data_IF_499788896449
#
_entry.id   IF_499788896449
#
_cell.length_a   1.000
_cell.length_b   1.000
_cell.length_c   1.000
_cell.angle_alpha   90.00
_cell.angle_beta   90.00
_cell.angle_gamma   90.00
#
_symmetry.space_group_name_H-M   'P 1'
#
loop_
_entity.id
_entity.type
_entity.pdbx_description
1 polymer ?
#
# COMPACT_ATOMS: atom_id res chain seq x y z
N UNK A 1 -69.03 -0.30 9.64
CA UNK A 1 -67.65 -1.17 9.23
C UNK A 1 -67.16 -0.49 8.04
N UNK A 2 -65.64 -0.83 8.30
CA UNK A 2 -64.60 -0.33 6.99
C UNK A 2 -63.79 0.52 6.96
N UNK A 3 -62.58 0.94 7.15
CA UNK A 3 -61.72 0.24 6.95
C UNK A 3 -60.39 1.42 7.06
N UNK A 4 -59.52 0.31 8.09
CA UNK A 4 -58.07 1.68 8.40
C UNK A 4 -57.26 1.29 7.09
N UNK A 5 -56.23 2.39 7.33
CA UNK A 5 -54.52 2.38 7.08
C UNK A 5 -53.88 2.77 5.61
N UNK A 6 -53.31 4.54 5.95
CA UNK A 6 -52.36 4.04 5.04
C UNK A 6 -51.15 4.36 5.94
N UNK A 7 -50.07 3.51 5.59
CA UNK A 7 -48.81 4.02 6.14
C UNK A 7 -47.95 4.45 5.47
N UNK A 8 -47.15 5.63 6.87
CA UNK A 8 -45.73 5.66 6.79
C UNK A 8 -44.81 4.94 5.58
N UNK A 9 -43.67 5.90 4.67
CA UNK A 9 -42.54 5.64 4.63
C UNK A 9 -42.28 4.25 3.64
N UNK A 10 -41.07 4.60 2.46
CA UNK A 10 -39.93 4.03 2.81
C UNK A 10 -40.00 5.07 1.72
N UNK A 11 -38.71 5.96 1.32
CA UNK A 11 -37.90 6.67 0.99
C UNK A 11 -36.60 5.68 1.06
N UNK A 12 -35.69 4.70 -0.02
CA UNK A 12 -34.70 4.48 -0.03
C UNK A 12 -33.76 3.83 -1.34
N UNK A 13 -33.14 4.97 -1.87
CA UNK A 13 -32.44 5.05 -3.01
C UNK A 13 -31.71 3.67 -3.52
N UNK A 14 -32.33 2.50 -4.31
CA UNK A 14 -30.86 1.97 -5.10
C UNK A 14 -30.44 2.26 -6.19
N UNK A 15 -29.47 3.22 -5.64
CA UNK A 15 -28.35 3.65 -6.85
C UNK A 15 -27.34 2.63 -7.01
N UNK A 16 -27.33 1.75 -7.94
CA UNK A 16 -26.27 0.99 -9.01
C UNK A 16 -24.73 0.75 -8.36
N UNK A 17 -24.47 -0.06 -7.97
CA UNK A 17 -23.13 -0.07 -7.88
C UNK A 17 -22.27 -0.18 -9.28
N UNK A 18 -21.86 1.04 -9.21
CA UNK A 18 -20.84 1.24 -10.02
C UNK A 18 -19.57 0.96 -9.62
N UNK A 19 -18.91 -0.42 -10.09
CA UNK A 19 -17.24 -1.08 -10.32
C UNK A 19 -16.68 -0.15 -10.59
N UNK A 20 -16.00 0.66 -9.96
CA UNK A 20 -15.53 1.50 -10.34
C UNK A 20 -13.62 0.91 -10.16
N UNK A 21 -13.79 -0.19 -11.60
CA UNK A 21 -12.23 -0.38 -12.12
C UNK A 21 -11.75 0.87 -12.21
N UNK A 22 -10.81 1.56 -10.51
CA UNK A 22 -9.77 2.24 -11.28
C UNK A 22 -8.80 1.93 -11.74
N UNK A 23 -8.41 2.92 -12.87
CA UNK A 23 -7.65 2.08 -13.90
C UNK A 23 -6.40 2.29 -13.00
N UNK A 24 -5.72 1.13 -13.03
CA UNK A 24 -4.62 0.73 -12.50
C UNK A 24 -3.40 1.71 -12.74
N UNK A 25 -3.36 2.60 -11.64
CA UNK A 25 -1.90 3.62 -12.44
C UNK A 25 -0.93 3.13 -12.79
N UNK A 26 -0.21 3.55 -13.91
CA UNK A 26 0.69 2.96 -14.56
C UNK A 26 1.73 3.24 -12.93
N UNK A 27 2.19 1.95 -12.56
CA UNK A 27 3.14 1.88 -12.03
C UNK A 27 4.42 2.41 -12.44
N UNK A 28 4.82 3.63 -12.21
CA UNK A 28 5.96 4.50 -12.81
C UNK A 28 7.31 3.44 -12.42
N UNK A 29 8.01 3.03 -13.40
CA UNK A 29 8.85 1.94 -13.15
C UNK A 29 10.32 2.60 -13.80
N UNK A 30 11.38 2.74 -12.63
CA UNK A 30 12.30 3.41 -12.99
C UNK A 30 13.55 2.18 -14.03
N UNK A 31 14.03 2.11 -14.71
CA UNK A 31 14.63 1.65 -15.81
C UNK A 31 15.91 1.49 -15.15
N UNK A 32 16.35 0.05 -15.17
CA UNK A 32 17.74 -0.56 -14.82
C UNK A 32 17.51 -0.40 -12.98
N UNK A 33 16.86 -0.41 -12.15
CA UNK A 33 16.71 -0.30 -10.69
C UNK A 33 16.08 -2.44 -10.56
N UNK A 34 16.92 -2.81 -10.09
CA UNK A 34 16.93 -4.56 -10.16
C UNK A 34 17.33 -4.79 -8.71
N UNK A 35 17.16 -6.31 -7.83
CA UNK A 35 17.80 -6.47 -6.70
C UNK A 35 18.87 -6.41 -6.52
N UNK A 36 19.69 -6.81 -7.82
CA UNK A 36 21.35 -6.94 -7.86
C UNK A 36 21.83 -5.60 -7.65
N UNK A 37 21.33 -4.29 -8.04
CA UNK A 37 22.33 -2.87 -7.80
C UNK A 37 21.07 -2.19 -6.75
N UNK A 38 19.71 -2.17 -6.09
CA UNK A 38 19.51 -2.16 -5.12
C UNK A 38 20.54 -0.86 -3.64
N UNK A 39 21.35 -1.87 -3.88
CA UNK A 39 22.18 -1.07 -2.67
C UNK A 39 23.00 0.07 -3.46
N UNK A 40 23.17 0.38 -4.82
CA UNK A 40 23.39 1.73 -5.13
C UNK A 40 22.14 2.99 -4.86
N UNK A 41 21.10 2.60 -4.90
CA UNK A 41 20.05 3.58 -4.62
C UNK A 41 19.43 3.25 -3.19
N UNK A 42 20.08 2.57 -2.15
CA UNK A 42 19.97 2.70 -0.72
C UNK A 42 20.74 4.28 -0.68
N UNK A 43 19.82 5.20 0.20
CA UNK A 43 20.25 6.32 0.95
C UNK A 43 19.98 6.37 2.19
N UNK A 44 20.84 7.15 3.08
CA UNK A 44 20.73 7.44 4.30
C UNK A 44 19.56 8.42 5.01
N UNK A 45 18.66 7.96 4.57
CA UNK A 45 17.27 8.88 5.37
C UNK A 45 16.76 8.40 6.45
N UNK A 46 16.29 9.66 7.46
CA UNK A 46 15.88 9.39 8.35
C UNK A 46 14.31 9.54 8.84
N UNK A 47 13.52 8.80 10.02
CA UNK A 47 12.43 9.08 9.75
C UNK A 47 11.71 10.66 9.31
N UNK A 48 12.41 11.14 9.19
CA UNK A 48 11.68 12.51 8.52
C UNK A 48 11.38 12.66 7.05
N UNK A 49 12.00 10.99 6.18
CA UNK A 49 11.16 10.77 4.75
C UNK A 49 10.31 9.78 5.04
N UNK A 50 9.49 9.66 6.27
CA UNK A 50 8.61 9.00 5.90
C UNK A 50 7.39 9.81 5.68
N UNK A 51 7.32 11.41 6.09
CA UNK A 51 6.99 12.65 6.19
C UNK A 51 6.35 13.10 5.62
N UNK A 52 7.88 13.27 4.60
CA UNK A 52 7.99 14.31 3.33
C UNK A 52 8.00 13.29 2.12
N UNK A 53 7.97 12.14 2.14
CA UNK A 53 8.18 11.32 0.25
C UNK A 53 7.03 10.39 0.70
N UNK A 54 5.85 10.90 -0.47
CA UNK A 54 4.71 10.35 -1.05
C UNK A 54 4.94 9.66 -1.78
N UNK A 55 6.14 9.44 -2.38
CA UNK A 55 6.40 8.16 -3.79
C UNK A 55 7.50 6.98 -3.04
N UNK A 56 7.76 5.66 -2.91
CA UNK A 56 8.96 4.95 -2.97
C UNK A 56 8.62 3.90 -3.97
N UNK A 57 10.28 4.04 -3.87
CA UNK A 57 11.05 2.69 -5.34
C UNK A 57 10.92 1.29 -3.98
N UNK A 58 10.44 0.62 -4.81
CA UNK A 58 11.37 -0.80 -4.41
C UNK A 58 12.23 -1.14 -4.84
N UNK A 59 12.99 -1.70 -3.75
CA UNK A 59 14.38 -1.77 -4.06
C UNK A 59 14.48 -3.56 -4.15
N UNK A 60 13.53 -4.00 -3.40
CA UNK A 60 13.54 -5.81 -3.67
C UNK A 60 12.83 -6.62 -4.33
N UNK A 61 13.22 -7.67 -5.04
CA UNK A 61 12.46 -8.37 -5.73
C UNK A 61 11.03 -8.36 -5.63
N UNK A 62 10.65 -8.40 -4.45
CA UNK A 62 9.13 -8.67 -4.42
C UNK A 62 9.04 -8.08 -2.73
N UNK A 63 8.30 -7.42 -3.14
CA UNK A 63 7.32 -6.47 -1.71
C UNK A 63 5.89 -6.76 -1.94
N UNK A 64 5.41 -7.21 -0.95
CA UNK A 64 3.95 -7.84 -0.62
C UNK A 64 3.15 -6.52 -0.22
N UNK A 65 2.04 -6.23 -0.53
CA UNK A 65 0.95 -5.69 0.18
C UNK A 65 -0.13 -6.32 0.83
N UNK A 66 0.11 -6.66 1.86
CA UNK A 66 -0.60 -6.94 3.27
C UNK A 66 -1.88 -6.15 3.50
N UNK A 67 -2.81 -6.55 4.30
CA UNK A 67 -4.21 -6.26 4.48
C UNK A 67 -3.98 -5.26 5.88
N UNK A 68 -3.12 -5.62 6.73
CA UNK A 68 -2.50 -5.06 8.12
C UNK A 68 -1.06 -4.79 8.32
N UNK A 69 -0.59 -3.90 9.22
CA UNK A 69 0.71 -3.82 9.46
C UNK A 69 0.91 -4.82 10.39
N UNK A 70 1.13 -6.07 9.98
CA UNK A 70 1.89 -7.23 10.86
C UNK A 70 2.97 -7.88 9.61
N UNK A 71 4.45 -7.76 10.70
CA UNK A 71 5.41 -8.44 9.91
C UNK A 71 4.84 -9.90 10.03
N UNK A 72 4.39 -10.19 11.11
CA UNK A 72 3.98 -12.19 10.63
C UNK A 72 3.67 -12.62 9.60
N UNK A 73 2.80 -11.46 8.74
CA UNK A 73 2.13 -11.86 7.39
C UNK A 73 2.35 -12.48 6.54
N UNK A 74 2.31 -13.65 5.84
CA UNK A 74 2.88 -14.71 4.54
C UNK A 74 2.43 -14.17 3.60
N UNK A 75 2.80 -14.29 2.57
CA UNK A 75 3.18 -14.74 0.95
C UNK A 75 1.73 -14.93 0.63
N UNK A 76 1.03 -15.64 1.69
CA UNK A 76 -0.68 -16.47 1.98
C UNK A 76 -1.59 -14.96 2.08
N UNK A 77 -1.18 -13.97 2.91
CA UNK A 77 -2.37 -13.50 3.23
C UNK A 77 -2.05 -11.79 2.14
N UNK A 78 -0.95 -11.94 1.60
CA UNK A 78 -0.70 -10.74 0.58
C UNK A 78 -2.31 -10.70 -0.42
N UNK A 79 -2.63 -9.44 -0.73
CA UNK A 79 -3.13 -8.87 -1.74
C UNK A 79 -2.77 -8.79 -2.99
N UNK A 80 -0.98 -8.26 -3.03
CA UNK A 80 -0.61 -7.70 -4.31
C UNK A 80 0.93 -7.81 -3.62
N UNK A 81 1.44 -8.00 -5.27
CA UNK A 81 2.93 -7.62 -5.13
C UNK A 81 3.53 -6.69 -5.83
N UNK A 82 4.56 -5.99 -5.55
CA UNK A 82 5.47 -4.75 -6.00
C UNK A 82 6.42 -5.42 -6.33
N UNK A 83 7.06 -5.44 -7.09
CA UNK A 83 9.14 -5.91 -7.38
C UNK A 83 9.93 -5.06 -7.88
N UNK A 84 10.91 -4.94 -7.81
CA UNK A 84 12.40 -4.11 -7.91
C UNK A 84 12.05 -3.47 -8.98
N UNK A 85 12.17 -2.13 -8.76
CA UNK A 85 12.02 -0.63 -9.97
C UNK A 85 10.52 -0.20 -9.80
N UNK A 86 9.68 -0.81 -8.95
CA UNK A 86 8.05 -0.10 -9.08
C UNK A 86 8.08 0.95 -8.33
N UNK A 87 7.49 2.37 -8.81
CA UNK A 87 7.61 3.17 -7.43
C UNK A 87 6.13 3.11 -7.08
N UNK A 88 5.70 3.06 -5.74
CA UNK A 88 4.43 3.09 -5.19
C UNK A 88 4.00 4.48 -4.72
N UNK A 89 2.70 4.76 -4.70
CA UNK A 89 2.20 6.46 -3.87
C UNK A 89 1.79 5.92 -2.78
N UNK A 90 2.43 6.12 -1.52
CA UNK A 90 2.12 6.06 -0.53
C UNK A 90 2.47 7.03 0.67
N UNK A 91 1.92 6.79 1.64
CA UNK A 91 2.58 7.55 3.31
C UNK A 91 2.98 6.47 4.59
N UNK A 92 4.32 7.18 4.74
CA UNK A 92 5.74 6.55 5.40
C UNK A 92 4.39 6.34 7.31
N UNK A 93 4.41 5.13 7.52
CA UNK A 93 3.77 5.43 8.64
C UNK A 93 4.33 4.11 9.29
N UNK A 94 4.73 4.23 11.06
CA UNK A 94 5.28 3.26 12.14
C UNK A 94 4.12 3.11 12.46
N UNK A 95 3.87 1.57 13.05
CA UNK A 95 3.02 0.73 13.37
C UNK A 95 4.27 -0.14 14.22
N UNK A 96 4.08 -0.82 15.69
CA UNK A 96 4.30 -0.86 16.66
C UNK A 96 5.86 -1.28 16.38
N UNK A 97 6.32 0.05 16.18
CA UNK A 97 7.99 0.35 15.75
C UNK A 97 8.62 0.14 14.83
N UNK A 98 7.73 -0.56 13.98
CA UNK A 98 8.33 -1.56 12.71
C UNK A 98 7.42 0.12 11.29
N UNK A 99 8.53 0.26 10.47
CA UNK A 99 8.37 1.36 9.50
C UNK A 99 7.67 0.58 8.15
N UNK A 100 6.27 1.16 8.08
CA UNK A 100 5.55 1.00 6.50
C UNK A 100 4.52 1.79 6.00
N UNK A 101 4.62 1.34 4.48
CA UNK A 101 4.32 1.97 3.84
C UNK A 101 2.89 2.05 3.51
N UNK A 102 1.97 2.65 3.85
CA UNK A 102 0.41 2.79 3.76
C UNK A 102 -0.15 2.94 2.37
N UNK A 103 -0.49 2.38 1.87
CA UNK A 103 -1.02 2.33 0.20
C UNK A 103 -2.66 2.48 0.12
N UNK A 104 -2.99 2.43 -1.01
CA UNK A 104 -4.34 2.05 -1.27
C UNK A 104 -4.71 1.33 -2.48
N UNK A 105 -4.90 -0.20 -2.12
CA UNK A 105 -4.90 -1.18 -3.14
C UNK A 105 -6.52 -1.87 -3.12
N UNK A 106 -7.12 -1.90 -4.42
CA UNK A 106 -8.34 -2.42 -4.83
C UNK A 106 -9.57 -1.42 -4.11
N UNK A 107 -9.03 -0.31 -3.23
CA UNK A 107 -10.11 0.67 -2.78
C UNK A 107 -9.98 -0.10 -1.18
N UNK A 108 -9.31 -0.43 -0.73
CA UNK A 108 -8.54 -0.95 0.38
C UNK A 108 -7.91 -0.39 0.99
N UNK A 109 -7.58 -0.01 2.09
CA UNK A 109 -6.17 0.18 2.88
C UNK A 109 -5.38 -0.90 3.28
N UNK A 110 -3.94 -0.63 2.71
CA UNK A 110 -3.10 -2.03 2.70
C UNK A 110 -1.57 -1.22 3.03
N UNK A 111 -0.69 -1.96 3.32
CA UNK A 111 0.57 -1.86 4.06
C UNK A 111 1.52 -2.24 3.13
N UNK A 112 2.98 -1.56 2.95
CA UNK A 112 3.80 -2.70 2.48
C UNK A 112 5.04 -2.49 3.26
N UNK A 113 5.88 -3.56 3.86
CA UNK A 113 7.39 -3.40 4.85
C UNK A 113 7.87 -2.01 4.08
N UNK A 114 8.43 -1.45 5.01
CA UNK A 114 9.45 -0.83 4.54
C UNK A 114 10.96 -1.35 5.04
N UNK A 115 10.93 -1.25 6.35
CA UNK A 115 12.01 -2.20 6.87
C UNK A 115 11.84 -3.36 7.04
N UNK A 116 13.12 -4.09 6.47
CA UNK A 116 12.99 -5.60 6.83
C UNK A 116 13.71 -6.13 8.58
N UNK A 117 14.09 -5.08 9.00
CA UNK A 117 15.12 -5.83 10.36
C UNK A 117 13.14 -6.60 11.17
N UNK A 118 12.15 -5.95 10.81
CA UNK A 118 10.96 -6.36 11.58
C UNK A 118 10.93 -7.88 11.30
N UNK A 119 11.71 -8.16 10.25
CA UNK A 119 11.31 -9.61 9.67
C UNK A 119 12.74 -10.66 9.41
N UNK A 120 13.59 -9.60 10.68
CA UNK A 120 14.90 -10.52 10.46
C UNK A 120 15.99 -10.09 9.36
N UNK A 121 15.78 -9.14 8.44
CA UNK A 121 16.40 -9.34 7.34
C UNK A 121 17.29 -7.89 7.36
N UNK A 122 18.52 -7.34 7.34
CA UNK A 122 18.88 -6.35 7.57
C UNK A 122 19.20 -5.24 6.21
N UNK A 123 17.97 -5.31 5.86
CA UNK A 123 18.08 -4.43 4.46
C UNK A 123 16.36 -3.74 4.93
N UNK A 124 16.70 -2.62 3.97
CA UNK A 124 15.49 -1.67 3.44
C UNK A 124 14.91 -2.50 2.19
N UNK A 125 13.48 -2.57 2.40
CA UNK A 125 12.50 -2.66 0.60
C UNK A 125 12.38 -1.68 -0.27
N UNK A 126 12.10 -0.94 0.72
CA UNK A 126 11.64 0.30 0.24
C UNK A 126 12.39 1.97 0.19
N UNK A 127 12.92 2.54 -0.50
CA UNK A 127 13.26 3.60 -0.67
C UNK A 127 12.79 4.97 -1.38
N UNK A 128 12.79 6.23 -0.31
CA UNK A 128 11.40 6.91 -0.41
C UNK A 128 12.06 7.86 -1.44
N UNK A 129 11.45 8.29 -2.70
CA UNK A 129 11.46 9.25 -4.14
C UNK A 129 11.38 10.40 -3.83
N UNK A 130 12.61 11.31 -3.44
CA UNK A 130 11.98 13.25 -2.82
C UNK A 130 11.15 13.26 -4.57
N UNK A 131 9.93 14.01 -4.64
CA UNK A 131 9.64 14.06 -5.50
C UNK A 131 9.55 16.05 -5.38
#
# INVERSE_FOLDING_TARGET
SSHFGSSRFCLLAAQRGRSFSIPRAMAQKIANVTAANAKEWATAWGDEALEKCKHWLVLEAMCYVVPKADPKQTAKDKLGIHTAGDIVPGDGTVVNNIQWLKVQHEGREAFILIDGNAVGVKRKFLEPVPG
#
